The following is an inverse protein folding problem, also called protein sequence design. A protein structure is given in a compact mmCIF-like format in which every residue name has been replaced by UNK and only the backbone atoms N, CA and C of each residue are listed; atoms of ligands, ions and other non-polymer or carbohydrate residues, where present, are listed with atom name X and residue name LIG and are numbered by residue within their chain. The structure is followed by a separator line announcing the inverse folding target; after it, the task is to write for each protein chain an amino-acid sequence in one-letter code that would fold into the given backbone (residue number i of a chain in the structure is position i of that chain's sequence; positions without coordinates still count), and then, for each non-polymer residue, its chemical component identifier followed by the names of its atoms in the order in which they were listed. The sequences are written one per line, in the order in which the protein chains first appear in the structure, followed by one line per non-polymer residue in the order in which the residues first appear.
data_IF_189281787507
#
_entry.id   IF_189281787507
#
_cell.length_a   1.000
_cell.length_b   1.000
_cell.length_c   1.000
_cell.angle_alpha   90.00
_cell.angle_beta   90.00
_cell.angle_gamma   90.00
#
_symmetry.space_group_name_H-M   'P 1'
#
loop_
_entity.id
_entity.type
_entity.pdbx_description
1 polymer ?
#
# COMPACT_ATOMS: atom_id res chain seq x y z
N UNK A 1 11.66 29.31 7.18
CA UNK A 1 10.16 29.57 7.91
C UNK A 1 9.41 29.21 7.01
N UNK A 2 8.63 27.53 7.21
CA UNK A 2 8.13 27.25 6.49
C UNK A 2 6.40 27.91 6.00
N UNK A 3 5.46 27.93 5.40
CA UNK A 3 4.43 28.52 4.99
C UNK A 3 3.17 28.36 6.05
N UNK A 4 3.35 26.98 6.59
CA UNK A 4 2.98 26.73 7.94
C UNK A 4 3.26 27.75 9.40
N UNK A 5 4.48 28.01 8.70
CA UNK A 5 4.78 29.10 10.18
C UNK A 5 4.31 30.14 9.88
N UNK A 6 4.04 30.64 8.53
CA UNK A 6 3.59 32.35 8.29
C UNK A 6 2.24 32.48 8.61
N UNK A 7 1.46 31.09 8.46
CA UNK A 7 -0.39 30.68 8.41
C UNK A 7 -0.29 30.86 9.82
N UNK A 8 0.29 30.43 10.28
CA UNK A 8 0.30 30.28 12.06
C UNK A 8 0.53 31.58 12.78
N UNK A 9 1.55 32.12 12.01
CA UNK A 9 1.64 33.83 12.91
C UNK A 9 1.06 34.81 12.44
N UNK A 10 0.34 34.45 11.08
CA UNK A 10 -0.73 35.50 10.77
C UNK A 10 -2.35 35.16 11.09
N UNK A 11 -2.64 34.20 12.04
CA UNK A 11 -3.80 33.56 12.50
C UNK A 11 -3.78 33.97 14.22
N UNK A 12 -2.73 33.73 14.86
CA UNK A 12 -2.51 34.34 15.93
C UNK A 12 -2.54 36.05 16.00
N UNK A 13 -1.64 36.57 15.13
CA UNK A 13 -1.97 37.97 15.22
C UNK A 13 -3.50 38.99 14.99
N UNK A 14 -4.48 38.16 13.85
CA UNK A 14 -5.48 38.75 14.03
C UNK A 14 -6.57 37.81 15.06
N UNK A 15 -6.90 36.96 14.93
CA UNK A 15 -7.11 36.12 16.61
C UNK A 15 -7.02 37.39 18.04
N UNK A 16 -5.90 38.04 17.89
CA UNK A 16 -5.02 38.62 19.43
C UNK A 16 -5.99 39.99 19.32
N UNK A 17 -6.17 40.48 17.69
CA UNK A 17 -6.43 42.08 17.27
C UNK A 17 -8.01 42.03 17.23
N UNK A 18 -8.50 40.10 16.93
CA UNK A 18 -9.96 40.55 17.02
C UNK A 18 -10.69 40.25 18.48
N UNK A 19 -10.09 39.74 19.08
CA UNK A 19 -10.24 39.68 20.70
C UNK A 19 -10.15 40.74 21.42
N UNK A 20 -9.58 41.70 21.32
CA UNK A 20 -8.92 43.03 22.23
C UNK A 20 -10.39 43.91 21.72
N UNK A 21 -10.93 43.79 20.38
CA UNK A 21 -11.76 45.15 19.77
C UNK A 21 -13.14 44.66 20.12
N UNK A 22 -13.72 43.71 21.04
CA UNK A 22 -15.36 42.96 20.90
C UNK A 22 -15.34 43.13 21.87
N UNK A 23 -14.53 42.97 23.10
CA UNK A 23 -14.80 42.60 24.56
C UNK A 23 -14.55 43.76 25.72
N UNK A 24 -15.75 44.50 26.39
CA UNK A 24 -15.78 45.24 27.13
C UNK A 24 -14.99 45.50 28.49
N UNK A 25 -14.95 45.65 29.12
CA UNK A 25 -13.35 45.46 29.93
C UNK A 25 -14.10 44.79 31.66
N UNK A 26 -15.36 44.83 31.52
CA UNK A 26 -15.63 43.69 33.23
C UNK A 26 -16.64 42.57 32.86
N UNK A 27 -15.82 42.30 31.49
CA UNK A 27 -16.22 40.67 31.77
C UNK A 27 -14.67 39.46 31.24
N UNK A 28 -13.65 40.37 31.60
CA UNK A 28 -12.00 40.00 31.31
C UNK A 28 -11.85 38.69 31.87
N UNK A 29 -12.43 38.19 33.34
CA UNK A 29 -11.40 37.60 34.69
C UNK A 29 -12.66 36.38 34.43
N UNK A 30 -13.67 36.36 33.66
CA UNK A 30 -14.60 35.03 34.11
C UNK A 30 -14.16 34.41 32.29
N UNK A 31 -14.20 35.04 31.44
CA UNK A 31 -13.50 34.62 29.51
C UNK A 31 -11.82 34.04 29.54
N UNK A 32 -11.13 34.58 30.69
CA UNK A 32 -9.98 34.09 30.78
C UNK A 32 -9.75 32.78 31.20
N UNK A 33 -10.24 32.44 32.25
CA UNK A 33 -10.51 30.76 33.06
C UNK A 33 -10.83 30.08 31.92
N UNK A 34 -12.12 30.48 31.36
CA UNK A 34 -12.73 29.28 30.87
C UNK A 34 -12.10 28.86 29.48
N UNK A 35 -11.41 30.27 29.01
CA UNK A 35 -10.19 29.62 27.46
C UNK A 35 -9.29 29.28 27.93
N UNK A 36 -8.73 29.19 29.00
CA UNK A 36 -7.48 28.61 29.39
C UNK A 36 -7.83 27.42 29.87
N UNK A 37 -8.54 26.75 30.56
CA UNK A 37 -8.94 25.32 31.06
C UNK A 37 -9.49 24.63 29.45
N UNK A 38 -9.93 25.29 28.67
CA UNK A 38 -10.60 24.86 27.16
C UNK A 38 -9.58 24.87 25.86
N UNK A 39 -8.33 25.71 26.44
CA UNK A 39 -7.15 25.69 25.53
C UNK A 39 -6.28 24.49 25.91
N UNK A 40 -6.62 24.42 27.78
CA UNK A 40 -5.66 22.88 28.26
C UNK A 40 -6.05 21.55 28.25
N UNK A 41 -7.25 21.48 27.82
CA UNK A 41 -7.62 20.82 27.16
C UNK A 41 -7.90 19.84 25.86
N UNK A 42 -8.02 20.91 25.03
CA UNK A 42 -7.81 20.96 23.73
C UNK A 42 -5.91 20.60 22.98
N UNK A 43 -5.03 21.26 23.53
CA UNK A 43 -3.90 20.96 23.57
C UNK A 43 -3.72 19.27 23.94
N UNK A 44 -4.45 18.80 24.46
CA UNK A 44 -4.52 17.31 24.70
C UNK A 44 -4.76 16.39 23.71
N UNK A 45 -5.36 17.10 23.15
CA UNK A 45 -5.91 16.26 21.68
C UNK A 45 -5.51 16.85 20.18
N UNK A 46 -4.69 16.38 19.75
CA UNK A 46 -4.36 16.80 18.40
C UNK A 46 -5.67 16.36 17.36
N UNK A 47 -5.97 17.03 16.86
CA UNK A 47 -6.82 17.27 15.70
C UNK A 47 -7.44 18.55 15.32
N UNK A 48 -6.45 18.73 14.52
CA UNK A 48 -7.11 20.33 13.35
C UNK A 48 -8.26 20.15 12.88
N UNK A 49 -9.15 18.93 12.88
CA UNK A 49 -10.67 19.58 12.61
C UNK A 49 -11.52 19.59 13.13
N UNK A 50 -11.09 20.01 15.06
CA UNK A 50 -12.33 20.06 16.05
C UNK A 50 -12.71 22.02 16.00
N UNK A 51 -11.62 22.80 15.35
CA UNK A 51 -11.39 23.95 15.31
C UNK A 51 -12.07 24.71 14.99
N UNK A 52 -12.33 24.09 13.23
CA UNK A 52 -13.53 24.73 12.32
C UNK A 52 -15.11 24.32 13.02
N UNK A 53 -15.44 23.41 13.56
CA UNK A 53 -16.69 23.00 13.75
C UNK A 53 -17.07 23.42 15.39
N UNK A 54 -16.06 23.92 16.21
CA UNK A 54 -16.39 25.05 16.96
C UNK A 54 -17.05 26.46 17.05
N UNK A 55 -16.19 26.91 15.71
CA UNK A 55 -16.83 28.14 14.81
C UNK A 55 -18.27 27.94 14.34
N UNK A 56 -18.39 26.46 13.80
CA UNK A 56 -19.92 26.39 13.80
C UNK A 56 -20.82 26.36 14.62
N UNK A 57 -20.20 25.77 15.99
CA UNK A 57 -20.89 25.89 17.19
C UNK A 57 -21.30 26.76 17.96
N UNK A 58 -20.27 27.85 17.67
CA UNK A 58 -20.68 29.29 17.82
C UNK A 58 -21.67 30.91 17.06
N UNK A 59 -21.86 29.87 15.68
CA UNK A 59 -22.66 30.40 14.78
C UNK A 59 -24.16 29.83 15.36
N UNK A 60 -24.34 28.70 15.87
CA UNK A 60 -25.35 28.19 16.48
C UNK A 60 -26.03 28.09 17.69
N UNK A 61 -25.59 29.26 18.52
CA UNK A 61 -26.26 29.85 19.73
C UNK A 61 -26.93 30.72 19.24
N UNK A 62 -28.40 30.14 19.54
CA UNK A 62 -29.06 31.14 19.10
C UNK A 62 -29.56 32.10 19.41
N UNK A 63 -30.63 32.39 18.97
CA UNK A 63 -31.29 33.97 18.70
C UNK A 63 -30.64 35.21 20.35
N UNK A 64 -30.20 35.00 21.32
CA UNK A 64 -29.58 35.99 22.84
C UNK A 64 -28.50 36.36 22.40
N UNK A 65 -27.31 36.33 21.24
CA UNK A 65 -26.31 37.02 20.79
C UNK A 65 -26.47 37.71 19.55
N UNK A 66 -27.51 37.99 18.86
CA UNK A 66 -27.92 38.40 17.67
C UNK A 66 -28.24 40.20 17.65
N UNK A 67 -28.81 40.38 19.00
CA UNK A 67 -29.37 41.42 19.64
C UNK A 67 -28.25 42.64 20.08
N UNK A 68 -27.05 41.75 19.96
CA UNK A 68 -25.50 42.77 20.70
C UNK A 68 -24.63 43.32 19.64
N UNK A 69 -24.41 42.32 18.52
CA UNK A 69 -23.76 42.30 17.38
C UNK A 69 -24.36 43.16 16.46
N UNK A 70 -23.62 43.62 15.98
CA UNK A 70 -24.01 45.12 14.87
C UNK A 70 -24.09 44.19 13.42
N UNK A 71 -24.97 44.48 12.60
CA UNK A 71 -25.35 44.24 11.23
C UNK A 71 -24.31 43.88 10.46
N UNK A 72 -23.22 45.05 10.32
CA UNK A 72 -22.03 44.85 9.43
C UNK A 72 -21.25 43.67 10.02
N UNK A 73 -20.90 43.65 11.41
CA UNK A 73 -19.83 42.65 11.88
C UNK A 73 -20.76 41.08 11.81
N UNK A 74 -21.98 40.97 11.71
CA UNK A 74 -22.76 39.64 10.85
C UNK A 74 -22.03 39.39 9.73
N UNK A 75 -22.38 40.45 8.46
CA UNK A 75 -22.55 40.71 7.32
C UNK A 75 -21.05 40.06 7.16
N UNK A 76 -19.76 40.91 7.97
CA UNK A 76 -18.42 40.07 7.22
C UNK A 76 -18.29 38.77 8.26
N UNK A 77 -18.28 38.65 9.67
CA UNK A 77 -18.42 37.00 9.74
C UNK A 77 -19.21 35.76 8.60
N UNK A 78 -20.34 36.40 7.80
CA UNK A 78 -20.52 35.54 7.07
C UNK A 78 -19.52 35.82 5.54
N UNK A 79 -18.95 36.29 5.40
CA UNK A 79 -18.24 36.54 4.18
C UNK A 79 -17.09 36.18 4.08
N UNK A 80 -16.38 36.25 5.48
CA UNK A 80 -15.39 35.29 5.75
C UNK A 80 -15.38 33.85 6.05
N UNK A 81 -17.18 33.68 6.77
CA UNK A 81 -16.88 31.93 6.25
C UNK A 81 -17.73 31.46 4.82
N UNK A 82 -18.04 32.40 4.16
CA UNK A 82 -18.24 32.13 2.73
C UNK A 82 -16.62 31.98 1.91
N UNK A 83 -15.95 32.92 2.12
CA UNK A 83 -14.36 32.72 1.43
C UNK A 83 -13.54 32.14 2.36
N UNK A 84 -13.55 31.47 3.50
CA UNK A 84 -13.27 30.17 4.01
C UNK A 84 -13.91 28.99 3.56
N UNK A 85 -15.19 29.03 3.08
CA UNK A 85 -15.70 27.87 2.17
C UNK A 85 -15.59 27.59 1.18
N UNK A 86 -15.17 28.94 0.12
CA UNK A 86 -14.69 28.71 -1.54
C UNK A 86 -13.20 28.10 -1.13
N UNK A 87 -12.23 29.12 -0.19
CA UNK A 87 -10.65 28.69 -0.25
C UNK A 87 -10.69 27.12 0.43
N UNK A 88 -11.55 26.69 1.25
CA UNK A 88 -11.79 25.01 1.19
C UNK A 88 -11.74 24.31 0.71
N UNK A 89 -13.02 24.85 -0.32
CA UNK A 89 -13.43 23.87 -1.68
C UNK A 89 -12.48 24.12 -2.70
N UNK A 90 -11.58 25.14 -2.82
CA UNK A 90 -10.45 25.23 -3.46
C UNK A 90 -9.03 24.42 -3.02
N UNK A 91 -9.16 24.24 -1.69
CA UNK A 91 -7.69 23.33 -1.31
C UNK A 91 -8.42 22.18 -1.31
N UNK A 92 -9.70 21.28 -1.23
CA UNK A 92 -10.00 20.31 -1.64
C UNK A 92 -10.43 20.10 -2.95
N UNK A 93 -9.98 20.89 -3.77
CA UNK A 93 -9.55 20.43 -5.31
C UNK A 93 -8.07 21.12 -5.24
N UNK A 94 -6.82 20.80 -5.15
CA UNK A 94 -5.55 20.83 -5.10
C UNK A 94 -5.44 19.07 -5.52
N UNK A 95 -5.66 18.86 -7.16
CA UNK A 95 -5.42 17.37 -7.54
C UNK A 95 -3.67 17.45 -7.69
N UNK A 96 -3.53 16.74 -5.62
CA UNK A 96 -2.25 16.59 -5.78
C UNK A 96 -2.44 14.74 -4.86
N UNK A 97 -3.01 13.83 -5.45
CA UNK A 97 -2.95 12.55 -4.65
C UNK A 97 -1.68 12.74 -4.05
N UNK A 98 -2.19 12.02 -2.81
CA UNK A 98 -0.88 11.67 -1.54
C UNK A 98 -0.15 10.74 -2.59
N UNK A 99 1.31 10.54 -3.49
CA UNK A 99 1.76 9.59 -4.04
C UNK A 99 1.48 8.17 -3.30
N UNK A 100 1.78 7.23 -3.86
CA UNK A 100 1.59 5.88 -3.43
C UNK A 100 2.87 5.50 -2.96
N UNK A 101 3.23 4.90 -2.00
CA UNK A 101 4.07 4.60 -0.78
C UNK A 101 3.98 2.90 -1.15
N UNK A 102 4.77 2.43 -1.88
CA UNK A 102 4.28 1.07 -2.18
C UNK A 102 5.06 -0.09 -0.79
N UNK A 103 6.78 0.64 -0.57
CA UNK A 103 7.36 -0.27 0.65
C UNK A 103 7.24 1.12 1.68
N UNK A 104 5.94 1.13 2.15
CA UNK A 104 5.91 2.00 3.21
C UNK A 104 6.39 1.61 4.57
N UNK A 105 6.48 0.24 4.76
CA UNK A 105 6.91 -0.31 5.63
C UNK A 105 8.72 -1.22 5.66
N UNK A 106 9.35 -0.68 4.91
CA UNK A 106 10.55 -0.43 4.53
C UNK A 106 11.08 -2.51 4.73
N UNK A 107 11.31 -2.89 3.25
CA UNK A 107 11.53 -4.20 3.20
C UNK A 107 12.64 -4.22 2.97
N UNK A 108 13.70 -5.09 3.44
CA UNK A 108 15.32 -5.40 2.77
C UNK A 108 15.38 -6.52 2.17
N UNK A 109 16.37 -6.82 1.23
CA UNK A 109 17.35 -5.49 1.03
C UNK A 109 17.31 -4.67 0.17
N UNK A 110 18.12 -3.86 -0.08
CA UNK A 110 17.43 -2.69 -0.79
C UNK A 110 18.60 -2.03 -1.69
N UNK A 111 19.71 -3.05 -1.68
CA UNK A 111 20.98 -2.94 -2.88
C UNK A 111 20.14 -2.55 -3.90
N UNK A 112 19.79 -3.03 -4.53
CA UNK A 112 19.34 -3.55 -6.17
C UNK A 112 17.80 -2.96 -6.08
N UNK A 113 17.17 -1.97 -5.95
CA UNK A 113 15.55 -1.51 -5.90
C UNK A 113 15.49 -0.87 -7.65
N UNK A 114 14.08 -1.03 -7.80
CA UNK A 114 13.72 -0.39 -8.94
C UNK A 114 11.93 0.23 -8.57
N UNK A 115 11.80 1.48 -8.53
CA UNK A 115 10.27 1.93 -8.29
C UNK A 115 9.45 2.14 -9.52
N UNK A 116 8.54 1.88 -9.86
CA UNK A 116 7.38 1.89 -10.58
C UNK A 116 6.11 2.73 -10.02
N UNK A 117 5.55 2.78 -11.31
CA UNK A 117 4.15 3.79 -10.76
C UNK A 117 3.06 2.34 -9.89
N UNK A 118 3.47 1.18 -9.76
CA UNK A 118 2.46 0.02 -9.48
C UNK A 118 3.51 -0.81 -8.39
N UNK A 119 4.17 -0.80 -7.89
CA UNK A 119 4.96 -1.73 -6.88
C UNK A 119 6.14 -0.85 -6.78
N UNK A 120 7.36 -1.16 -6.18
CA UNK A 120 8.43 -1.64 -6.09
C UNK A 120 9.29 -2.62 -5.60
N UNK A 121 10.58 -3.27 -6.68
CA UNK A 121 10.69 -4.38 -6.55
C UNK A 121 12.08 -4.52 -6.44
N UNK A 122 12.95 -5.56 -5.00
CA UNK A 122 14.02 -5.86 -5.39
C UNK A 122 14.64 -7.00 -6.00
N UNK A 123 15.72 -6.68 -6.78
CA UNK A 123 16.73 -7.97 -7.75
C UNK A 123 17.80 -8.05 -6.84
N UNK A 124 17.41 -9.36 -6.45
CA UNK A 124 18.92 -10.28 -6.63
C UNK A 124 20.24 -10.01 -7.16
N UNK A 125 21.05 -9.47 -6.57
CA UNK A 125 22.37 -8.93 -6.92
C UNK A 125 23.45 -10.40 -7.26
N UNK A 126 24.76 -9.74 -8.13
CA UNK A 126 25.72 -11.07 -7.70
C UNK A 126 26.57 -10.69 -6.46
N UNK A 127 26.19 -9.64 -5.26
CA UNK A 127 26.60 -10.24 -4.09
C UNK A 127 25.79 -11.07 -3.18
N UNK A 128 27.14 -11.63 -2.17
CA UNK A 128 26.66 -12.52 -1.13
C UNK A 128 25.44 -12.25 -0.08
N UNK A 129 24.93 -11.24 -0.44
CA UNK A 129 24.62 -10.38 0.72
C UNK A 129 23.32 -11.32 1.63
N UNK A 130 22.78 -12.20 0.82
CA UNK A 130 21.47 -13.66 1.55
C UNK A 130 22.37 -14.60 2.06
N UNK A 131 23.66 -15.22 1.62
CA UNK A 131 24.19 -16.15 2.39
C UNK A 131 23.94 -17.40 1.55
N UNK A 132 23.58 -17.24 0.14
CA UNK A 132 23.05 -18.39 -0.72
C UNK A 132 24.59 -18.69 -1.51
N UNK A 133 25.04 -19.90 -1.35
CA UNK A 133 25.85 -20.13 -2.28
C UNK A 133 26.31 -20.62 -3.79
N UNK A 134 27.00 -19.28 -4.14
CA UNK A 134 27.04 -19.74 -5.90
C UNK A 134 27.27 -17.85 -6.38
N UNK A 135 27.24 -18.00 -7.55
CA UNK A 135 27.29 -16.65 -8.59
C UNK A 135 25.56 -16.84 -8.82
N UNK A 136 24.71 -16.09 -7.59
CA UNK A 136 24.04 -16.08 -6.78
C UNK A 136 22.04 -15.68 -7.54
N UNK A 137 22.14 -14.86 -8.87
CA UNK A 137 21.49 -14.04 -9.85
C UNK A 137 20.41 -15.48 -9.84
N UNK A 138 18.85 -15.30 -9.58
CA UNK A 138 18.08 -16.19 -9.48
C UNK A 138 17.47 -15.42 -10.44
N UNK A 139 17.31 -14.85 -11.15
CA UNK A 139 16.62 -14.16 -12.63
C UNK A 139 14.95 -13.86 -12.03
N UNK A 140 14.99 -13.54 -10.56
CA UNK A 140 13.59 -13.32 -9.90
C UNK A 140 13.74 -12.10 -9.25
N UNK A 141 12.87 -11.46 -8.60
CA UNK A 141 12.70 -10.17 -7.61
C UNK A 141 13.09 -11.36 -6.11
N UNK A 142 13.68 -10.76 -5.37
CA UNK A 142 13.68 -11.29 -4.49
C UNK A 142 12.23 -10.77 -2.97
N UNK A 143 11.98 -9.58 -3.35
CA UNK A 143 10.75 -9.02 -2.99
C UNK A 143 9.85 -8.21 -3.87
N UNK A 144 8.81 -8.24 -3.93
CA UNK A 144 7.63 -6.90 -4.54
C UNK A 144 7.33 -6.11 -3.72
N UNK A 145 6.73 -4.92 -3.35
CA UNK A 145 5.67 -4.23 -2.56
C UNK A 145 5.62 -3.28 -3.04
N UNK A 146 3.56 -3.42 -3.05
CA UNK A 146 2.74 -2.13 -3.38
C UNK A 146 1.97 -2.26 -2.28
N UNK A 147 1.17 -0.96 -2.62
CA UNK A 147 0.19 -0.10 -1.98
C UNK A 147 -1.07 -0.77 -2.94
N UNK A 148 -1.96 -1.07 -2.08
CA UNK A 148 -3.60 -1.57 -3.18
C UNK A 148 -4.65 -0.05 -2.40
N UNK A 149 -5.20 1.04 -2.67
CA UNK A 149 -6.04 2.06 -2.46
C UNK A 149 -7.90 1.38 -3.14
N UNK A 150 -8.79 1.56 -1.95
CA UNK A 150 -9.88 1.57 -2.23
C UNK A 150 -10.24 2.02 -4.06
N UNK A 151 -10.72 1.53 -4.54
CA UNK A 151 -11.45 2.00 -6.02
C UNK A 151 -12.70 2.56 -6.30
N UNK A 152 -12.97 3.93 -6.49
CA UNK A 152 -14.08 4.39 -6.49
C UNK A 152 -14.93 4.15 -7.25
N UNK A 153 -14.35 3.50 -8.26
CA UNK A 153 -15.27 3.41 -9.45
C UNK A 153 -16.23 1.91 -9.81
N UNK A 154 -17.13 1.69 -10.55
CA UNK A 154 -17.95 0.39 -9.97
C UNK A 154 -17.18 -0.78 -11.17
N UNK A 155 -16.53 -0.58 -11.78
CA UNK A 155 -15.38 -1.67 -12.31
C UNK A 155 -14.82 -1.12 -12.90
N UNK A 156 -13.36 -1.69 -13.07
CA UNK A 156 -11.58 -1.70 -12.92
C UNK A 156 -12.08 -1.56 -14.53
N UNK A 157 -11.71 -0.49 -15.42
CA UNK A 157 -11.68 -0.40 -16.88
C UNK A 157 -10.17 -0.80 -17.29
N UNK A 158 -10.32 -1.93 -18.11
CA UNK A 158 -8.91 -2.86 -18.34
C UNK A 158 -9.06 -2.64 -20.11
N UNK A 159 -7.66 -2.04 -20.46
CA UNK A 159 -7.04 -1.90 -21.18
C UNK A 159 -6.60 -3.26 -21.95
N UNK A 160 -6.55 -3.52 -23.26
CA UNK A 160 -6.07 -4.96 -23.97
C UNK A 160 -4.59 -4.87 -23.86
N UNK A 161 -3.91 -6.14 -24.52
CA UNK A 161 -2.66 -6.61 -24.12
C UNK A 161 -1.69 -5.69 -23.70
N UNK A 162 -0.69 -5.97 -22.66
CA UNK A 162 0.45 -5.80 -22.72
C UNK A 162 1.90 -6.48 -23.23
N UNK A 163 2.94 -5.83 -23.47
CA UNK A 163 3.86 -7.09 -24.11
C UNK A 163 4.89 -7.50 -22.50
N UNK A 164 5.08 -8.34 -22.49
CA UNK A 164 6.51 -8.50 -21.60
C UNK A 164 7.47 -7.61 -21.76
N UNK A 165 8.11 -7.00 -21.15
CA UNK A 165 9.88 -6.16 -21.34
C UNK A 165 10.66 -6.66 -20.14
N UNK A 166 12.20 -6.49 -21.04
CA UNK A 166 13.46 -6.72 -20.72
C UNK A 166 13.97 -5.29 -19.52
N UNK A 167 14.10 -5.04 -18.75
CA UNK A 167 14.50 -3.96 -18.27
C UNK A 167 16.41 -3.86 -18.43
N UNK A 168 16.36 -3.42 -19.17
CA UNK A 168 17.54 -3.54 -20.22
C UNK A 168 18.93 -2.96 -19.28
N UNK A 169 18.62 -1.94 -18.49
CA UNK A 169 19.78 -2.02 -17.11
C UNK A 169 20.01 -3.56 -16.11
N UNK A 170 18.85 -4.10 -15.86
CA UNK A 170 19.20 -5.24 -15.33
C UNK A 170 19.64 -6.55 -16.05
N UNK A 171 18.74 -6.68 -17.12
CA UNK A 171 19.57 -7.47 -18.55
C UNK A 171 21.18 -6.99 -18.74
N UNK A 172 21.37 -6.30 -19.10
CA UNK A 172 22.60 -5.62 -19.32
C UNK A 172 24.06 -6.48 -18.28
N UNK A 173 23.05 -6.40 -16.75
CA UNK A 173 23.98 -6.44 -15.63
C UNK A 173 24.00 -8.10 -15.62
N UNK A 174 23.22 -8.68 -16.57
CA UNK A 174 22.89 -10.14 -15.56
C UNK A 174 22.18 -10.14 -14.53
N UNK A 175 21.55 -9.63 -13.79
CA UNK A 175 20.51 -10.00 -13.07
C UNK A 175 19.04 -10.07 -13.50
N UNK A 176 18.14 -9.60 -14.62
CA UNK A 176 17.28 -9.89 -15.11
C UNK A 176 16.85 -10.06 -16.44
N UNK A 177 16.23 -11.45 -16.57
CA UNK A 177 16.12 -12.25 -17.62
C UNK A 177 15.38 -11.34 -19.03
N UNK A 178 14.85 -11.60 -20.20
CA UNK A 178 14.18 -11.50 -21.39
C UNK A 178 13.25 -12.58 -21.37
N UNK A 179 12.23 -12.39 -22.55
CA UNK A 179 10.91 -12.71 -22.69
C UNK A 179 11.17 -14.39 -22.96
N UNK A 180 12.28 -14.59 -23.46
CA UNK A 180 12.53 -15.92 -24.46
C UNK A 180 13.34 -16.79 -23.22
N UNK A 181 13.63 -16.45 -22.30
CA UNK A 181 13.84 -17.74 -20.81
C UNK A 181 12.61 -18.09 -20.50
N UNK A 182 11.37 -17.34 -20.72
CA UNK A 182 10.11 -17.72 -20.56
C UNK A 182 9.15 -18.40 -21.56
N UNK A 183 9.95 -18.11 -22.78
CA UNK A 183 9.16 -19.24 -23.82
C UNK A 183 8.66 -19.96 -24.15
N UNK A 184 8.02 -21.18 -24.52
CA UNK A 184 7.44 -22.23 -24.24
C UNK A 184 6.67 -22.60 -26.23
N UNK A 185 7.34 -23.30 -26.52
CA UNK A 185 6.43 -23.57 -27.81
C UNK A 185 5.37 -24.28 -28.00
N UNK A 186 4.34 -23.80 -28.76
CA UNK A 186 3.04 -24.03 -28.77
C UNK A 186 2.38 -25.89 -28.46
N UNK A 187 3.88 -26.35 -29.01
CA UNK A 187 3.92 -28.07 -28.93
C UNK A 187 4.00 -28.52 -27.34
N UNK A 188 5.12 -27.86 -26.91
CA UNK A 188 5.13 -27.73 -25.42
C UNK A 188 4.22 -27.52 -24.58
N UNK A 189 3.46 -26.77 -24.58
CA UNK A 189 2.44 -25.91 -23.77
C UNK A 189 0.84 -26.44 -23.92
N UNK A 190 1.01 -27.71 -25.16
CA UNK A 190 -0.19 -28.37 -25.49
C UNK A 190 0.13 -29.56 -24.58
N UNK A 191 1.19 -29.63 -24.76
CA UNK A 191 1.77 -31.37 -23.94
C UNK A 191 1.92 -31.61 -22.26
N UNK A 192 2.21 -29.72 -21.78
CA UNK A 192 2.68 -29.63 -20.41
C UNK A 192 1.66 -28.59 -20.33
N UNK A 193 0.30 -29.12 -19.56
CA UNK A 193 -0.80 -28.05 -19.41
C UNK A 193 -0.43 -27.40 -18.13
N UNK A 194 0.49 -27.71 -17.64
CA UNK A 194 0.79 -27.17 -16.26
C UNK A 194 2.22 -26.09 -16.31
N UNK A 195 2.77 -26.01 -17.40
CA UNK A 195 3.98 -25.43 -17.59
C UNK A 195 4.14 -23.98 -16.65
N UNK A 196 5.74 -23.55 -16.81
CA UNK A 196 5.52 -22.36 -15.85
C UNK A 196 5.25 -21.02 -16.53
N UNK A 197 4.26 -20.28 -16.26
CA UNK A 197 4.07 -19.09 -16.67
C UNK A 197 4.69 -18.27 -15.98
N UNK A 198 4.79 -16.70 -16.57
CA UNK A 198 5.36 -15.70 -16.23
C UNK A 198 4.25 -15.22 -15.01
N UNK A 199 4.45 -15.56 -14.19
CA UNK A 199 3.71 -15.48 -13.00
C UNK A 199 3.61 -14.21 -12.22
N UNK A 200 2.82 -13.07 -12.00
CA UNK A 200 3.15 -11.82 -11.57
C UNK A 200 2.92 -11.84 -10.01
N UNK A 201 3.73 -10.95 -9.35
CA UNK A 201 4.00 -11.05 -7.80
C UNK A 201 2.75 -10.29 -7.56
N UNK A 202 2.54 -8.51 -8.37
CA UNK A 202 1.77 -7.66 -8.16
C UNK A 202 0.58 -7.80 -9.59
N UNK A 203 -0.57 -8.00 -9.10
CA UNK A 203 -1.33 -8.32 -10.35
C UNK A 203 -1.65 -7.01 -11.27
N UNK A 204 -2.19 -7.37 -12.59
CA UNK A 204 -2.01 -6.08 -13.37
C UNK A 204 -3.56 -5.35 -13.07
N UNK A 205 -4.77 -6.15 -12.38
CA UNK A 205 -5.67 -5.65 -12.42
C UNK A 205 -5.82 -4.17 -10.87
N UNK A 206 -5.04 -4.94 -10.01
CA UNK A 206 -4.49 -3.97 -9.33
C UNK A 206 -4.00 -3.07 -9.71
N UNK A 207 -3.19 -3.13 -10.43
CA UNK A 207 -2.66 -1.74 -10.91
C UNK A 207 -2.95 -1.04 -12.00
N UNK A 208 -4.16 -1.94 -12.50
CA UNK A 208 -4.96 -0.97 -12.93
C UNK A 208 -6.12 0.10 -12.22
N UNK A 209 -6.23 0.30 -11.35
CA UNK A 209 -6.31 0.56 -10.11
C UNK A 209 -6.02 2.12 -9.83
N UNK A 210 -4.41 2.23 -10.74
CA UNK A 210 -4.01 3.32 -10.83
C UNK A 210 -3.55 4.23 -11.99
N UNK A 211 -3.59 3.42 -13.07
CA UNK A 211 -3.40 3.99 -14.55
C UNK A 211 -3.35 2.65 -15.36
N UNK A 212 -3.27 2.44 -16.29
CA UNK A 212 -3.07 2.03 -17.88
C UNK A 212 -1.67 1.31 -17.75
N UNK A 213 -0.99 3.25 -17.31
CA UNK A 213 0.51 2.77 -17.37
C UNK A 213 1.10 2.15 -16.33
N UNK A 214 0.47 2.14 -15.07
CA UNK A 214 0.66 1.46 -14.00
C UNK A 214 0.36 -0.14 -14.25
N UNK A 215 -0.52 -0.36 -15.26
CA UNK A 215 -1.11 -1.96 -15.38
C UNK A 215 0.14 -2.01 -16.32
N UNK A 216 0.75 -1.80 -17.50
CA UNK A 216 1.64 -2.00 -18.14
C UNK A 216 3.09 -2.01 -17.53
N UNK A 217 3.44 -1.38 -16.61
CA UNK A 217 4.39 -1.49 -15.39
C UNK A 217 4.47 -3.28 -15.13
N UNK A 218 3.90 -3.52 -14.45
CA UNK A 218 3.48 -4.95 -14.21
C UNK A 218 3.74 -6.19 -15.46
N UNK A 219 4.14 -5.99 -16.07
CA UNK A 219 4.59 -6.53 -17.65
C UNK A 219 6.40 -6.77 -17.36
N UNK A 220 6.80 -7.19 -16.62
CA UNK A 220 8.29 -6.53 -16.86
C UNK A 220 8.92 -8.34 -15.58
N UNK A 221 9.88 -8.33 -16.00
CA UNK A 221 10.84 -9.57 -15.11
C UNK A 221 11.09 -9.21 -14.11
N UNK A 222 10.95 -7.82 -13.67
CA UNK A 222 11.17 -7.36 -12.45
C UNK A 222 9.91 -8.10 -11.19
N UNK A 223 9.24 -8.51 -11.88
CA UNK A 223 7.14 -8.50 -11.15
C UNK A 223 6.95 -9.58 -11.62
N UNK A 224 8.07 -10.77 -12.13
CA UNK A 224 7.51 -12.26 -12.08
C UNK A 224 8.29 -13.41 -11.98
N UNK A 225 7.81 -14.47 -11.31
CA UNK A 225 8.62 -15.50 -11.28
C UNK A 225 8.35 -16.55 -11.65
N UNK A 226 8.81 -17.82 -12.12
CA UNK A 226 8.10 -19.16 -12.86
C UNK A 226 7.02 -19.38 -12.03
N UNK A 227 6.10 -19.80 -12.06
CA UNK A 227 4.58 -20.03 -11.23
C UNK A 227 3.68 -21.34 -12.41
N UNK A 228 3.83 -22.48 -11.13
CA UNK A 228 2.55 -23.09 -12.35
C UNK A 228 1.33 -22.65 -12.72
N UNK A 229 1.29 -23.18 -13.87
CA UNK A 229 -0.18 -22.71 -14.69
C UNK A 229 -1.14 -22.59 -13.99
N UNK A 230 -1.79 -23.45 -13.00
CA UNK A 230 -2.63 -23.98 -12.47
C UNK A 230 -2.44 -23.52 -10.67
N UNK A 231 -1.88 -23.50 -10.35
CA UNK A 231 -1.41 -22.41 -9.64
C UNK A 231 -1.79 -21.04 -9.46
N UNK A 232 -1.08 -20.21 -10.20
CA UNK A 232 -0.90 -18.78 -10.93
C UNK A 232 -2.29 -18.40 -11.20
N UNK A 233 -3.22 -19.32 -11.52
CA UNK A 233 -4.94 -19.22 -12.39
C UNK A 233 -5.54 -19.91 -11.34
N UNK A 234 -5.26 -20.07 -9.84
CA UNK A 234 -6.35 -21.07 -9.13
C UNK A 234 -6.10 -20.11 -8.21
N UNK A 235 -5.28 -21.04 -6.48
CA UNK A 235 -4.97 -20.53 -5.57
C UNK A 235 -4.53 -18.97 -5.27
N UNK A 236 -3.61 -19.01 -6.19
CA UNK A 236 -2.81 -17.54 -6.15
C UNK A 236 -3.79 -16.42 -6.09
N UNK A 237 -4.06 -16.67 -7.81
CA UNK A 237 -5.50 -15.03 -8.45
C UNK A 237 -6.54 -15.21 -7.49
N UNK A 238 -6.98 -16.29 -6.62
CA UNK A 238 -7.97 -16.30 -5.61
C UNK A 238 -7.86 -15.43 -4.48
N UNK A 239 -6.20 -15.45 -3.90
CA UNK A 239 -5.84 -14.78 -2.71
C UNK A 239 -5.47 -13.16 -2.90
N UNK A 240 -5.43 -13.06 -4.29
CA UNK A 240 -5.10 -11.75 -5.01
C UNK A 240 -6.28 -11.33 -5.28
N UNK A 241 -7.48 -11.72 -5.60
CA UNK A 241 -8.78 -11.23 -5.32
C UNK A 241 -9.29 -10.68 -4.00
N UNK A 242 -9.23 -11.97 -2.86
CA UNK A 242 -9.23 -11.62 -1.74
C UNK A 242 -8.71 -10.45 -1.31
N UNK A 243 -7.33 -10.10 -1.49
CA UNK A 243 -6.57 -8.83 -1.35
C UNK A 243 -7.39 -7.57 -1.77
N UNK A 244 -7.42 -7.46 -2.85
CA UNK A 244 -8.48 -6.49 -3.07
C UNK A 244 -9.55 -6.23 -2.69
N UNK A 245 -10.34 -7.08 -2.23
CA UNK A 245 -11.60 -6.90 -1.63
C UNK A 245 -11.33 -6.31 -0.40
N UNK A 246 -10.45 -6.92 0.37
CA UNK A 246 -9.75 -6.19 1.60
C UNK A 246 -9.50 -4.69 1.76
N UNK A 247 -8.54 -4.02 0.54
CA UNK A 247 -8.40 -2.67 0.19
C UNK A 247 -9.57 -1.79 -0.40
N UNK A 248 -10.63 -2.47 -0.89
CA UNK A 248 -12.09 -2.08 -0.69
C UNK A 248 -13.05 -1.70 0.70
N UNK A 249 -12.58 -2.85 1.16
CA UNK A 249 -13.00 -2.49 2.58
C UNK A 249 -12.48 -1.69 4.01
N UNK A 250 -10.92 -1.61 3.47
CA UNK A 250 -10.22 -1.31 4.38
C UNK A 250 -9.82 0.38 3.98
N UNK A 251 -10.15 0.96 2.85
CA UNK A 251 -9.53 2.05 2.46
C UNK A 251 -8.45 1.59 1.48
N UNK A 252 -7.42 1.05 2.32
CA UNK A 252 -5.52 0.98 1.97
C UNK A 252 -5.31 -0.12 2.57
N UNK A 253 -4.55 -0.87 1.54
CA UNK A 253 -3.58 -1.96 2.43
C UNK A 253 -2.20 -2.05 1.50
N UNK A 254 -0.98 -2.43 2.20
CA UNK A 254 0.24 -3.06 1.73
C UNK A 254 0.82 -4.71 1.52
N UNK A 255 0.84 -4.92 0.71
CA UNK A 255 1.52 -5.82 0.19
C UNK A 255 3.13 -6.11 0.00
N UNK A 256 3.26 -7.33 0.74
CA UNK A 256 5.07 -7.06 0.12
C UNK A 256 4.90 -9.15 0.13
N UNK A 257 5.61 -9.17 -0.89
CA UNK A 257 5.43 -10.47 -1.67
C UNK A 257 6.50 -11.28 -2.42
N UNK A 258 6.96 -12.46 -2.76
CA UNK A 258 7.75 -12.62 -3.02
C UNK A 258 8.58 -14.58 -2.79
N UNK A 259 9.46 -15.13 -4.19
CA UNK A 259 9.75 -16.32 -3.72
C UNK A 259 9.97 -16.86 -2.59
N UNK A 260 10.10 -17.95 -2.32
CA UNK A 260 10.76 -18.69 -1.20
C UNK A 260 11.92 -19.67 -2.15
N UNK A 261 13.19 -19.99 -1.94
CA UNK A 261 13.71 -20.84 -2.01
C UNK A 261 14.29 -21.70 -0.98
N UNK A 262 13.76 -23.15 -1.02
CA UNK A 262 14.08 -23.85 0.35
C UNK A 262 15.91 -24.16 0.62
N UNK A 263 16.19 -24.42 2.25
CA UNK A 263 17.84 -24.28 2.23
C UNK A 263 18.58 -23.51 0.97
N UNK A 264 17.73 -22.20 0.44
CA UNK A 264 18.60 -21.34 -0.53
C UNK A 264 18.96 -21.90 -1.92
N UNK A 265 18.20 -23.20 -1.86
CA UNK A 265 18.65 -23.75 -3.69
C UNK A 265 17.30 -23.45 -4.44
N UNK A 266 17.19 -23.43 -5.61
CA UNK A 266 16.04 -23.31 -6.05
C UNK A 266 15.74 -25.28 -6.78
N UNK A 267 14.20 -25.11 -7.04
CA UNK A 267 13.73 -26.34 -7.71
C UNK A 267 14.10 -26.81 -8.75
N UNK A 268 14.37 -26.02 -9.47
CA UNK A 268 15.04 -26.13 -11.08
C UNK A 268 14.85 -24.68 -11.49
N UNK A 269 15.64 -24.56 -12.62
CA UNK A 269 15.57 -23.75 -13.60
C UNK A 269 14.61 -23.50 -14.57
N UNK A 270 14.28 -22.85 -15.22
CA UNK A 270 13.62 -22.42 -17.11
C UNK A 270 14.86 -21.61 -17.40
N UNK A 271 14.16 -21.55 -19.30
CA UNK A 271 14.91 -21.30 -19.88
C UNK A 271 16.22 -22.48 -20.67
N UNK A 272 16.17 -22.23 -22.19
CA UNK A 272 16.63 -23.54 -23.07
C UNK A 272 18.13 -22.92 -23.18
N UNK A 273 19.50 -24.13 -23.21
CA UNK A 273 20.43 -23.85 -23.98
C UNK A 273 20.80 -22.21 -23.35
N UNK A 274 21.26 -21.21 -24.32
CA UNK A 274 22.23 -20.06 -23.73
C UNK A 274 21.23 -19.31 -23.42
N UNK A 275 19.81 -19.57 -23.03
CA UNK A 275 19.53 -18.44 -22.46
C UNK A 275 19.55 -17.91 -21.11
N UNK A 276 19.21 -16.54 -20.40
CA UNK A 276 19.07 -16.63 -18.72
C UNK A 276 18.49 -17.76 -18.21
N UNK A 277 19.25 -18.87 -17.05
CA UNK A 277 18.66 -19.29 -16.45
C UNK A 277 17.78 -18.93 -15.55
N UNK A 278 16.01 -19.38 -14.97
CA UNK A 278 15.60 -18.21 -14.27
C UNK A 278 14.84 -19.01 -13.22
N UNK A 279 15.46 -19.16 -11.84
CA UNK A 279 15.34 -20.06 -10.91
C UNK A 279 13.89 -20.13 -10.54
N UNK A 280 13.11 -21.78 -10.50
CA UNK A 280 11.94 -22.23 -10.12
C UNK A 280 11.49 -21.87 -8.81
N UNK A 281 11.18 -20.88 -7.97
CA UNK A 281 10.79 -21.36 -6.21
C UNK A 281 9.87 -22.31 -6.34
N UNK A 282 10.00 -22.66 -4.83
CA UNK A 282 9.37 -23.91 -4.16
C UNK A 282 7.83 -23.16 -3.46
N UNK A 283 7.75 -22.18 -2.88
CA UNK A 283 6.80 -21.63 -2.71
C UNK A 283 6.52 -20.26 -3.15
N UNK A 284 5.69 -19.55 -2.87
CA UNK A 284 5.48 -17.98 -2.71
C UNK A 284 5.12 -17.33 -1.37
N UNK A 285 5.80 -16.00 -0.98
CA UNK A 285 5.34 -15.59 -0.01
C UNK A 285 4.40 -14.36 0.00
N UNK A 286 3.52 -14.06 0.78
CA UNK A 286 2.60 -12.84 0.62
C UNK A 286 2.12 -12.45 2.29
N UNK A 287 2.49 -10.88 2.39
CA UNK A 287 2.37 -10.29 3.89
C UNK A 287 1.77 -9.16 3.49
N UNK A 288 0.47 -9.38 3.88
CA UNK A 288 -0.83 -8.09 3.70
C UNK A 288 -0.89 -7.15 5.11
N UNK A 289 -0.58 -5.65 4.98
CA UNK A 289 -0.84 -5.16 6.30
C UNK A 289 -1.56 -4.30 5.90
N UNK A 290 -2.27 -4.20 7.04
CA UNK A 290 -3.73 -3.52 7.43
C UNK A 290 -2.90 -2.32 8.20
N UNK A 291 -2.71 -0.72 8.04
CA UNK A 291 -2.09 0.14 8.97
C UNK A 291 -3.77 0.81 9.53
N UNK A 292 -4.06 -0.29 10.89
CA UNK A 292 -5.04 0.06 11.89
C UNK A 292 -4.06 0.85 13.11
N UNK A 293 -2.56 0.72 13.39
CA UNK A 293 -2.03 1.62 13.71
C UNK A 293 -0.52 1.74 13.48
N UNK A 294 0.06 2.88 13.20
CA UNK A 294 1.30 2.91 12.79
C UNK A 294 2.48 1.72 13.22
N UNK A 295 2.24 1.91 14.36
CA UNK A 295 3.82 0.81 15.24
C UNK A 295 2.89 -0.27 15.80
N UNK A 296 1.66 -0.49 15.20
CA UNK A 296 1.21 -1.76 15.77
C UNK A 296 0.27 -1.95 14.60
N UNK A 297 0.13 -2.38 13.02
CA UNK A 297 -0.60 -2.59 12.28
C UNK A 297 -1.29 -4.29 12.48
N UNK A 298 -2.09 -4.48 11.72
CA UNK A 298 -2.71 -5.71 11.79
C UNK A 298 -1.89 -6.42 10.06
N UNK A 299 -1.40 -8.00 10.73
CA UNK A 299 -0.62 -8.22 9.92
C UNK A 299 -1.25 -9.80 9.53
N UNK A 300 -1.33 -10.34 8.34
CA UNK A 300 -1.61 -11.77 7.76
C UNK A 300 -0.41 -12.01 6.79
N UNK A 301 0.21 -13.10 7.40
CA UNK A 301 1.64 -13.40 6.40
C UNK A 301 1.24 -14.98 5.64
N UNK A 302 1.59 -14.99 4.61
CA UNK A 302 1.32 -16.36 4.28
C UNK A 302 2.32 -17.11 3.77
N UNK A 303 2.46 -18.50 3.31
CA UNK A 303 3.21 -19.24 2.75
C UNK A 303 2.58 -20.12 1.63
N UNK A 304 2.69 -20.24 0.31
CA UNK A 304 2.30 -20.76 -0.71
C UNK A 304 2.99 -22.08 -1.67
N UNK A 305 3.18 -22.93 -1.04
CA UNK A 305 4.12 -24.15 -2.11
C UNK A 305 3.52 -24.08 -3.47
N UNK A 306 3.82 -24.38 -4.75
CA UNK A 306 3.37 -24.09 -5.88
C UNK A 306 2.85 -25.54 -5.81
N UNK A 307 3.78 -26.41 -5.63
CA UNK A 307 2.48 -27.96 -5.56
C UNK A 307 1.94 -28.22 -3.82
N UNK A 308 0.82 -28.53 -3.30
CA UNK A 308 0.14 -28.39 -2.37
C UNK A 308 -1.25 -28.68 -2.43
N UNK A 309 -1.89 -28.70 -1.22
CA UNK A 309 -3.38 -29.24 -0.94
C UNK A 309 -4.38 -27.98 -1.75
N UNK A 310 -3.76 -27.04 -1.95
CA UNK A 310 -4.55 -25.67 -2.46
C UNK A 310 -4.58 -25.72 -4.11
N UNK A 311 -3.20 -26.34 -5.03
CA UNK A 311 -3.00 -26.57 -6.00
C UNK A 311 -3.90 -27.78 -6.39
N UNK A 312 -4.93 -28.55 -5.51
CA UNK A 312 -5.56 -29.67 -6.20
C UNK A 312 -6.98 -29.47 -5.75
N UNK A 313 -7.14 -28.25 -4.66
CA UNK A 313 -8.97 -28.29 -4.39
C UNK A 313 -9.35 -26.84 -5.24
N UNK A 314 -10.56 -26.98 -5.38
CA UNK A 314 -11.33 -25.95 -5.89
C UNK A 314 -12.14 -24.87 -5.03
N UNK A 315 -12.19 -25.81 -3.83
CA UNK A 315 -12.51 -24.25 -2.77
C UNK A 315 -11.24 -24.42 -1.63
N UNK A 316 -10.91 -23.00 -1.69
CA UNK A 316 -9.30 -22.37 -1.03
C UNK A 316 -9.69 -22.17 0.01
N UNK A 317 -9.11 -22.65 1.06
CA UNK A 317 -8.86 -22.31 2.48
C UNK A 317 -7.56 -21.82 2.67
N UNK A 318 -7.67 -20.62 2.97
CA UNK A 318 -6.62 -19.78 3.09
C UNK A 318 -5.86 -19.78 3.61
N UNK A 319 -6.98 -20.19 5.06
CA UNK A 319 -6.26 -20.40 6.59
C UNK A 319 -5.39 -21.06 7.04
N UNK A 320 -4.73 -22.60 6.35
CA UNK A 320 -4.09 -23.46 5.94
C UNK A 320 -2.45 -22.87 5.66
N UNK A 321 -2.77 -21.78 4.96
CA UNK A 321 -1.44 -21.33 4.87
C UNK A 321 -1.14 -20.09 5.58
N UNK A 322 -1.43 -20.37 6.58
CA UNK A 322 -0.84 -18.74 7.43
C UNK A 322 -0.04 -19.16 8.03
N UNK A 323 0.72 -17.99 8.26
CA UNK A 323 2.33 -18.60 9.24
C UNK A 323 2.68 -16.93 9.93
N UNK A 324 3.63 -17.42 10.63
CA UNK A 324 4.30 -15.63 11.44
C UNK A 324 4.92 -15.33 10.10
N UNK A 325 5.27 -13.75 10.11
CA UNK A 325 6.23 -12.95 9.43
C UNK A 325 7.65 -13.64 9.73
N UNK A 326 8.51 -13.81 11.20
CA UNK A 326 9.91 -14.55 11.57
C UNK A 326 9.80 -15.71 10.64
N UNK A 327 8.68 -16.79 10.50
CA UNK A 327 9.18 -17.83 10.00
C UNK A 327 9.57 -17.61 8.13
N UNK A 328 8.86 -16.53 7.72
CA UNK A 328 9.15 -15.58 6.55
C UNK A 328 10.84 -15.36 6.49
N UNK A 329 11.39 -15.04 7.32
CA UNK A 329 12.05 -14.19 7.25
C UNK A 329 13.65 -15.78 7.68
N UNK A 330 12.72 -16.47 8.48
CA UNK A 330 13.91 -17.15 8.55
C UNK A 330 14.68 -18.15 7.82
N UNK A 331 13.52 -18.41 6.83
CA UNK A 331 13.38 -19.17 5.10
C UNK A 331 13.91 -18.19 4.21
N UNK A 332 13.73 -17.02 4.16
CA UNK A 332 13.89 -16.34 2.79
C UNK A 332 15.43 -15.25 2.98
N UNK A 333 15.57 -15.34 4.70
CA UNK A 333 16.99 -14.44 4.74
C UNK A 333 16.28 -12.87 4.95
N UNK A 334 15.03 -12.66 4.43
CA UNK A 334 14.36 -11.12 4.10
C UNK A 334 14.23 -10.12 5.74
N UNK A 335 14.15 -9.17 5.66
CA UNK A 335 13.55 -8.55 6.83
C UNK A 335 12.46 -7.58 6.28
N UNK A 336 11.51 -7.49 7.04
CA UNK A 336 10.60 -6.74 6.96
C UNK A 336 9.94 -5.52 7.59
N UNK A 337 9.33 -5.01 7.64
CA UNK A 337 8.23 -4.05 8.59
C UNK A 337 9.38 -3.13 9.65
N UNK A 338 10.73 -2.53 8.62
CA UNK A 338 12.06 -2.31 8.99
C UNK A 338 11.51 -0.51 9.83
N UNK A 339 10.34 -0.12 9.30
CA UNK A 339 9.64 1.36 9.89
C UNK A 339 9.28 1.18 11.28
N UNK A 340 9.17 0.09 11.83
CA UNK A 340 8.88 -0.09 12.85
C UNK A 340 9.59 -0.37 13.95
N UNK A 341 9.08 0.38 15.22
CA UNK A 341 10.92 -0.31 16.40
C UNK A 341 10.79 -1.61 16.90
N UNK A 342 12.09 -1.53 16.86
CA UNK A 342 12.26 -3.23 16.84
C UNK A 342 12.10 -4.26 17.78
N UNK A 343 11.16 -3.81 19.46
CA UNK A 343 10.43 -4.24 19.90
C UNK A 343 9.31 -4.49 19.85
N UNK A 344 8.54 -3.28 18.75
CA UNK A 344 7.57 -3.83 18.46
C UNK A 344 7.12 -4.95 17.56
N UNK A 345 8.07 -4.57 16.66
CA UNK A 345 8.55 -5.34 15.22
C UNK A 345 9.02 -6.48 15.93
N UNK A 346 9.85 -6.83 17.08
CA UNK A 346 9.65 -8.51 16.69
C UNK A 346 8.59 -9.38 17.93
N UNK A 347 7.81 -8.50 18.69
CA UNK A 347 6.38 -9.00 19.18
C UNK A 347 5.47 -9.31 17.68
N UNK A 348 5.18 -8.32 16.66
CA UNK A 348 4.54 -8.53 16.00
C UNK A 348 4.81 -9.37 15.14
N UNK A 349 5.73 -9.58 14.19
CA UNK A 349 6.55 -11.39 13.52
C UNK A 349 5.74 -12.81 14.20
N UNK A 350 6.66 -12.11 15.48
CA UNK A 350 6.41 -13.46 15.96
C UNK A 350 4.99 -14.46 15.64
N UNK A 351 3.76 -13.51 15.16
CA UNK A 351 2.19 -13.89 15.80
C UNK A 351 2.23 -14.56 14.52
N UNK A 352 1.24 -15.72 14.67
CA UNK A 352 0.53 -16.37 13.52
C UNK A 352 -1.26 -16.23 13.70
N UNK A 353 -1.82 -15.52 12.82
CA UNK A 353 -3.06 -15.23 12.76
C UNK A 353 -3.96 -16.63 12.52
N UNK A 354 -4.95 -16.77 13.43
CA UNK A 354 -5.50 -17.89 13.01
C UNK A 354 -6.50 -18.18 12.27
N UNK A 355 -6.74 -16.76 11.77
CA UNK A 355 -8.07 -17.10 10.45
C UNK A 355 -7.53 -16.01 9.74
N UNK A 356 -8.23 -15.53 8.26
CA UNK A 356 -7.65 -15.01 7.72
C UNK A 356 -9.16 -13.61 7.98
N UNK A 357 -8.79 -12.53 7.66
CA UNK A 357 -10.07 -11.40 7.90
C UNK A 357 -11.25 -10.99 6.94
N UNK A 358 -12.35 -11.03 7.47
CA UNK A 358 -13.55 -11.36 6.79
C UNK A 358 -13.51 -10.52 5.84
N UNK A 359 -13.85 -11.26 5.04
CA UNK A 359 -14.35 -10.11 3.71
C UNK A 359 -15.80 -10.91 2.54
N UNK A 360 -15.67 -9.92 2.35
CA UNK A 360 -17.50 -10.20 1.13
C UNK A 360 -17.27 -10.13 -0.31
N UNK A 361 -17.92 -11.12 -1.26
CA UNK A 361 -17.56 -11.27 -2.76
C UNK A 361 -17.99 -10.43 -3.56
N UNK A 362 -19.11 -9.91 -2.77
CA UNK A 362 -19.17 -8.27 -3.40
C UNK A 362 -17.69 -7.04 -3.88
N UNK A 363 -17.03 -7.16 -2.32
CA UNK A 363 -16.01 -6.24 -2.50
C UNK A 363 -15.34 -6.62 -3.79
N UNK A 364 -14.63 -7.82 -3.92
CA UNK A 364 -14.05 -7.68 -5.37
C UNK A 364 -14.26 -6.56 -7.10
N UNK A 365 -13.52 -5.87 -6.65
CA UNK A 365 -13.50 -4.80 -8.12
C UNK A 365 -12.90 -5.73 -8.58
N UNK A 366 -13.95 -6.03 -10.15
CA UNK A 366 -14.02 -7.02 -11.18
C UNK A 366 -13.49 -5.96 -12.44
N UNK A 367 -13.16 -6.51 -13.64
CA UNK A 367 -12.66 -5.44 -14.67
C UNK A 367 -14.30 -5.64 -15.25
N UNK A 368 -14.24 -3.91 -15.74
CA UNK A 368 -15.65 -3.81 -16.51
C UNK A 368 -15.31 -5.06 -17.57
N UNK A 369 -17.46 -5.31 -17.83
CA UNK A 369 -17.96 -6.50 -18.88
C UNK A 369 -17.77 -5.39 -19.93
N UNK A 370 -17.23 -6.07 -21.01
CA UNK A 370 -17.45 -4.90 -22.22
C UNK A 370 -18.82 -5.70 -22.87
#
# INVERSE_FOLDING_TARGET
MSLIGLVLMIEQFYLQRFIRVLIKPSTKANVSKQTNDISASLLRKNKIFNHLVLIFQIAEIGDYTQRYINKEVIMKIRMLTLAIAVLTSHLTHSDTQDPYSHDKWVTQPQDTIKEFIAFTASMDSKDDNNDLPGDDVTGTPEWVAYEIREYLGECIPTKGGHSWKAEKKFEDNGIAPKDNSYAYSNKFRSANPDWYVRGHLQMKLIAERISNEAAAQTFTFLNAVPQRKKFNSGIWLDLEYITSAWAQEYGKLWVITGPIYIDGMPSGYIGEGEEFKVAIPDALFKIVVRESNLENPDVLAFIYPQLGAGYYSKNYDHSRYLTSIAEIEEITGLSFLNSISEIKRKKLKAQTASDIWPYKKEMITRACRG
#
